data_IF_256332242718
#
_entry.id   IF_256332242718
#
_cell.length_a   1.000
_cell.length_b   1.000
_cell.length_c   1.000
_cell.angle_alpha   90.00
_cell.angle_beta   90.00
_cell.angle_gamma   90.00
#
_symmetry.space_group_name_H-M   'P 1'
#
loop_
_entity.id
_entity.type
_entity.pdbx_description
1 polymer ?
#
# COMPACT_ATOMS: atom_id res chain seq x y z
N UNK A 1 16.59 -11.69 -3.74
CA UNK A 1 16.69 -10.13 -2.81
C UNK A 1 18.02 -8.99 -3.95
N UNK A 2 17.02 -8.95 -5.06
CA UNK A 2 17.82 -7.75 -6.08
C UNK A 2 16.27 -7.74 -7.03
N UNK A 3 15.78 -8.22 -7.29
CA UNK A 3 14.10 -8.28 -8.06
C UNK A 3 12.81 -6.92 -7.06
N UNK A 4 12.55 -7.66 -6.13
CA UNK A 4 11.67 -6.96 -4.78
C UNK A 4 11.91 -5.38 -4.96
N UNK A 5 13.29 -4.93 -4.20
CA UNK A 5 13.41 -3.51 -3.91
C UNK A 5 13.64 -2.81 -5.27
N UNK A 6 13.50 -3.59 -6.52
CA UNK A 6 14.05 -2.77 -7.81
C UNK A 6 12.33 -2.78 -8.55
N UNK A 7 11.70 -3.54 -8.31
CA UNK A 7 9.86 -3.11 -8.25
C UNK A 7 9.43 -2.02 -6.99
N UNK A 8 9.90 -2.29 -6.13
CA UNK A 8 9.18 -1.53 -5.36
C UNK A 8 9.86 0.11 -5.38
N UNK A 9 11.21 0.28 -6.11
CA UNK A 9 11.84 1.24 -6.22
C UNK A 9 11.39 2.04 -7.57
N UNK A 10 10.45 0.91 -8.77
CA UNK A 10 9.98 1.27 -9.78
C UNK A 10 8.38 2.18 -9.28
N UNK A 11 8.29 1.69 -8.25
CA UNK A 11 6.73 2.07 -8.16
C UNK A 11 6.97 4.16 -7.46
N UNK A 12 7.96 3.45 -6.62
CA UNK A 12 8.31 4.92 -6.05
C UNK A 12 8.90 5.87 -6.71
N UNK A 13 9.61 5.77 -7.94
CA UNK A 13 9.57 6.43 -8.92
C UNK A 13 8.40 6.93 -9.63
N UNK A 14 7.70 5.73 -10.36
CA UNK A 14 6.23 6.63 -10.79
C UNK A 14 5.73 7.58 -9.93
N UNK A 15 5.90 7.20 -8.80
CA UNK A 15 4.97 8.54 -7.55
C UNK A 15 5.77 9.48 -7.16
N UNK A 16 7.12 9.16 -7.39
CA UNK A 16 7.68 11.12 -7.57
C UNK A 16 7.54 11.84 -8.54
N UNK A 17 7.03 11.27 -9.65
CA UNK A 17 7.06 11.89 -10.94
C UNK A 17 5.40 12.36 -10.97
N UNK A 18 4.87 13.39 -10.68
CA UNK A 18 3.67 13.45 -10.46
C UNK A 18 3.16 14.05 -11.88
N UNK A 19 2.37 12.94 -12.19
CA UNK A 19 1.45 13.08 -13.39
C UNK A 19 -0.06 12.07 -12.99
N UNK A 20 -0.78 12.52 -13.08
CA UNK A 20 -2.33 11.84 -12.79
C UNK A 20 -2.56 10.95 -14.10
N UNK A 21 -2.06 10.96 -15.24
CA UNK A 21 -2.27 10.17 -16.37
C UNK A 21 -1.99 8.60 -16.10
N UNK A 22 -0.95 8.06 -15.46
CA UNK A 22 0.10 6.94 -15.64
C UNK A 22 -0.83 6.28 -14.27
N UNK A 23 -1.18 6.10 -13.01
CA UNK A 23 -2.73 6.13 -12.12
C UNK A 23 -3.20 4.44 -12.70
N UNK A 24 -3.66 5.09 -13.83
CA UNK A 24 -4.62 4.19 -15.20
C UNK A 24 -3.76 2.98 -15.42
N UNK A 25 -2.35 2.86 -15.73
CA UNK A 25 -1.46 1.77 -16.37
C UNK A 25 -0.91 1.38 -15.05
N UNK A 26 -0.57 1.51 -13.77
CA UNK A 26 -0.49 0.88 -12.83
C UNK A 26 -2.01 -0.27 -12.22
N UNK A 27 -3.44 0.31 -12.62
CA UNK A 27 -4.13 -0.58 -12.22
C UNK A 27 -4.57 -2.17 -13.36
N UNK A 28 -3.39 -1.76 -14.17
CA UNK A 28 -3.62 -2.86 -15.15
C UNK A 28 -2.11 -4.04 -14.77
N UNK A 29 -1.38 -3.41 -13.79
CA UNK A 29 -0.06 -4.07 -13.48
C UNK A 29 -0.76 -5.04 -11.76
N UNK A 30 0.08 -5.75 -11.83
CA UNK A 30 -0.30 -6.56 -10.69
C UNK A 30 0.54 -6.09 -9.24
N UNK A 31 0.90 -4.67 -9.40
CA UNK A 31 1.29 -4.42 -8.31
C UNK A 31 1.36 -4.11 -7.09
N UNK A 32 0.25 -3.91 -6.75
CA UNK A 32 -0.10 -3.87 -5.63
C UNK A 32 -0.09 -5.61 -5.04
N UNK A 33 -0.28 -6.48 -5.81
CA UNK A 33 -0.26 -7.74 -4.96
C UNK A 33 1.46 -7.95 -4.93
N UNK A 34 1.90 -7.57 -5.97
CA UNK A 34 3.03 -7.71 -6.11
C UNK A 34 4.30 -6.75 -4.20
N UNK A 35 3.72 -6.08 -4.53
CA UNK A 35 4.41 -4.98 -3.19
C UNK A 35 3.73 -5.60 -1.85
N UNK A 36 2.48 -6.34 -1.81
CA UNK A 36 2.07 -7.04 -0.62
C UNK A 36 2.18 -8.29 -0.58
N UNK A 37 2.59 -8.96 -1.46
CA UNK A 37 3.75 -10.12 -1.54
C UNK A 37 5.36 -9.89 -0.93
N UNK A 38 5.60 -9.07 -1.45
CA UNK A 38 6.99 -8.67 -0.94
C UNK A 38 7.18 -8.22 1.14
N UNK A 39 5.88 -7.36 1.26
CA UNK A 39 5.95 -7.20 2.78
C UNK A 39 5.18 -8.63 3.36
N UNK A 40 4.69 -9.46 2.87
CA UNK A 40 4.83 -10.54 3.62
C UNK A 40 5.58 -11.45 3.54
N UNK A 41 6.47 -11.51 2.51
CA UNK A 41 7.68 -12.27 2.13
C UNK A 41 9.21 -12.08 3.44
N UNK A 42 9.03 -10.18 3.51
CA UNK A 42 9.93 -9.31 4.35
C UNK A 42 9.40 -8.97 5.35
N UNK A 43 8.68 -9.81 6.60
CA UNK A 43 7.61 -9.10 7.37
C UNK A 43 8.54 -8.27 8.60
N UNK A 44 9.51 -8.31 8.34
CA UNK A 44 10.82 -7.53 9.56
C UNK A 44 11.68 -6.36 8.87
N UNK A 45 11.12 -6.08 7.99
CA UNK A 45 11.76 -5.23 7.09
C UNK A 45 11.33 -4.17 7.24
N UNK A 46 11.82 -2.91 8.16
CA UNK A 46 10.74 -1.90 7.94
C UNK A 46 10.97 -0.56 7.33
N UNK A 47 11.49 -0.80 6.38
CA UNK A 47 12.01 0.14 5.43
C UNK A 47 11.29 0.00 4.15
N UNK A 48 11.16 -1.41 3.49
CA UNK A 48 10.36 -1.66 3.00
C UNK A 48 9.18 -1.53 3.02
N UNK A 49 8.66 -1.71 4.13
CA UNK A 49 6.86 -1.50 4.85
C UNK A 49 6.68 0.14 4.58
N UNK A 50 7.55 1.08 4.82
CA UNK A 50 7.69 2.50 4.81
C UNK A 50 7.26 2.78 3.56
N UNK A 51 8.13 2.09 3.04
CA UNK A 51 8.54 2.74 1.51
C UNK A 51 6.71 2.02 0.16
N UNK A 52 6.42 0.67 0.99
CA UNK A 52 5.39 0.38 0.09
C UNK A 52 4.14 1.26 0.67
N UNK A 53 3.61 1.28 2.39
CA UNK A 53 2.84 2.02 2.43
C UNK A 53 2.70 3.82 1.86
N UNK A 54 3.84 4.41 2.30
CA UNK A 54 4.08 5.77 1.15
C UNK A 54 3.60 5.68 -0.10
N UNK A 55 4.06 4.21 -0.87
CA UNK A 55 3.62 4.18 -2.18
C UNK A 55 2.14 3.81 -2.22
N UNK A 56 1.30 3.02 -1.61
CA UNK A 56 -0.21 2.56 -1.67
C UNK A 56 -1.32 3.76 -1.16
N UNK A 57 -0.54 4.71 0.13
CA UNK A 57 -1.16 5.82 -0.05
C UNK A 57 -1.25 7.36 -1.14
N UNK A 58 -0.22 6.91 -2.30
CA UNK A 58 0.09 8.04 -3.00
C UNK A 58 -1.40 7.39 -3.98
N UNK A 59 -0.94 6.09 -4.36
CA UNK A 59 -1.41 5.68 -5.63
C UNK A 59 -3.27 5.57 -5.29
N UNK A 60 -3.47 5.45 -3.99
CA UNK A 60 -5.05 5.46 -3.50
C UNK A 60 -5.95 6.68 -3.50
N UNK A 61 -4.86 8.07 -3.10
CA UNK A 61 -5.35 9.24 -2.74
C UNK A 61 -5.60 9.72 -4.23
N UNK A 62 -7.15 9.50 -4.40
CA UNK A 62 -8.61 10.28 -5.17
C UNK A 62 -8.90 9.55 -6.56
N UNK A 63 -7.66 8.26 -6.30
CA UNK A 63 -8.33 6.77 -7.40
C UNK A 63 -9.27 5.90 -6.39
N UNK A 64 -10.18 6.23 -7.25
CA UNK A 64 -11.56 5.26 -6.58
C UNK A 64 -11.08 3.49 -7.03
N UNK A 65 -10.87 3.37 -7.95
CA UNK A 65 -10.68 1.72 -8.87
C UNK A 65 -9.01 1.61 -8.39
N UNK A 66 -8.20 2.07 -7.82
CA UNK A 66 -6.84 1.93 -6.90
C UNK A 66 -7.07 1.71 -5.09
N UNK A 67 -7.97 2.24 -4.65
CA UNK A 67 -8.50 2.12 -3.65
C UNK A 67 -9.50 0.67 -3.25
N UNK A 68 -10.14 0.28 -4.36
CA UNK A 68 -10.30 -1.06 -4.40
C UNK A 68 -9.38 -2.15 -4.99
N UNK A 69 -8.43 -1.96 -5.90
CA UNK A 69 -7.62 -2.76 -6.47
C UNK A 69 -6.62 -3.53 -4.86
N UNK A 70 -6.09 -2.03 -4.30
CA UNK A 70 -5.64 -2.78 -3.07
C UNK A 70 -5.98 -3.62 -2.09
N UNK A 71 -7.73 -3.13 -1.69
CA UNK A 71 -8.35 -3.88 -1.13
C UNK A 71 -8.47 -5.44 -1.93
N UNK A 72 -8.67 -5.66 -3.07
CA UNK A 72 -8.69 -7.02 -3.48
C UNK A 72 -7.20 -7.62 -3.44
N UNK A 73 -6.15 -7.18 -3.26
CA UNK A 73 -4.46 -7.19 -3.35
C UNK A 73 -4.06 -7.84 -2.05
N UNK A 74 -5.15 -8.05 -0.81
CA UNK A 74 -5.19 -7.91 0.54
C UNK A 74 -4.52 -6.74 1.23
N UNK A 75 -4.04 -5.73 0.52
CA UNK A 75 -3.07 -4.83 1.01
C UNK A 75 -3.95 -3.90 2.51
N UNK A 76 -5.28 -3.95 2.89
CA UNK A 76 -5.89 -4.10 3.97
C UNK A 76 -5.24 -4.51 5.39
N UNK A 77 -5.38 -5.54 5.29
CA UNK A 77 -4.87 -6.58 6.00
C UNK A 77 -3.31 -6.50 5.98
N UNK A 78 -2.52 -6.55 5.34
CA UNK A 78 -1.26 -5.87 5.28
C UNK A 78 -0.73 -5.00 5.71
N UNK A 79 -1.34 -3.84 5.59
CA UNK A 79 -1.04 -2.31 6.34
C UNK A 79 -1.37 -2.82 8.08
N UNK A 80 -2.75 -3.32 8.74
CA UNK A 80 -3.04 -3.57 9.84
C UNK A 80 -2.10 -4.73 10.57
N UNK A 81 -1.88 -5.68 9.67
CA UNK A 81 -0.35 -6.54 10.57
C UNK A 81 1.30 -5.59 10.23
N UNK A 82 1.25 -4.90 9.13
CA UNK A 82 2.25 -3.96 9.74
C UNK A 82 2.40 -3.12 10.82
N UNK A 83 1.21 -2.25 10.94
CA UNK A 83 1.07 -1.68 12.41
C UNK A 83 1.39 -2.13 13.33
N UNK A 84 0.76 -3.52 13.70
CA UNK A 84 1.37 -4.80 14.92
C UNK A 84 2.32 -4.78 15.09
N UNK A 85 3.27 -5.08 13.71
CA UNK A 85 4.41 -5.68 14.06
C UNK A 85 5.35 -4.77 14.40
N UNK A 86 5.57 -3.20 13.71
CA UNK A 86 6.09 -2.07 13.95
C UNK A 86 5.52 -1.02 14.85
N UNK A 87 4.81 -1.53 15.75
CA UNK A 87 4.11 -0.83 16.89
C UNK A 87 5.26 0.26 17.57
N UNK A 88 4.83 1.75 17.36
CA UNK A 88 5.81 2.68 18.05
C UNK A 88 6.83 3.61 17.49
N UNK A 89 6.42 3.08 15.83
CA UNK A 89 7.21 4.22 14.57
C UNK A 89 6.24 4.86 14.02
N UNK A 90 5.74 5.95 15.13
CA UNK A 90 5.39 7.27 14.42
C UNK A 90 4.80 7.34 13.24
N UNK A 91 5.82 7.62 12.38
CA UNK A 91 5.96 7.84 10.85
C UNK A 91 5.12 6.88 10.48
N UNK A 92 5.21 5.12 10.20
CA UNK A 92 4.29 4.69 10.08
C UNK A 92 3.55 4.74 10.65
N UNK A 93 2.92 4.46 11.82
CA UNK A 93 1.70 4.53 12.26
C UNK A 93 0.92 5.90 11.59
N UNK A 94 1.29 7.03 11.47
CA UNK A 94 0.76 8.33 10.53
C UNK A 94 0.02 7.56 9.70
N UNK A 95 1.50 7.24 8.55
CA UNK A 95 1.00 7.24 7.41
C UNK A 95 0.21 5.27 6.89
N UNK A 96 0.09 4.35 8.01
CA UNK A 96 -0.88 3.67 8.10
C UNK A 96 -2.10 4.36 8.15
N UNK A 97 -2.41 5.32 8.97
CA UNK A 97 -3.75 5.65 9.66
C UNK A 97 -4.40 6.38 8.25
N UNK A 98 -3.36 6.94 7.54
CA UNK A 98 -3.72 8.07 6.92
C UNK A 98 -3.86 6.99 5.10
N UNK A 99 -3.33 5.77 4.97
CA UNK A 99 -3.47 5.26 3.74
C UNK A 99 -5.20 4.07 4.41
N UNK A 100 -5.07 3.85 5.25
CA UNK A 100 -6.59 3.33 6.20
C UNK A 100 -7.86 4.12 5.44
N UNK A 101 -7.86 5.21 5.64
CA UNK A 101 -8.67 6.25 5.93
C UNK A 101 -9.06 6.35 4.10
N UNK A 102 -8.15 6.78 3.46
CA UNK A 102 -8.36 6.71 2.09
C UNK A 102 -8.40 5.47 1.45
N UNK A 103 -8.18 4.41 1.60
CA UNK A 103 -8.49 3.13 1.24
C UNK A 103 -10.05 2.60 1.92
N UNK A 104 -10.64 3.10 2.80
CA UNK A 104 -11.77 3.45 3.27
C UNK A 104 -13.36 4.28 2.39
N UNK A 105 -12.50 5.00 1.83
CA UNK A 105 -13.19 5.66 0.56
C UNK A 105 -13.91 4.29 -0.71
N UNK A 106 -13.64 3.40 -0.40
CA UNK A 106 -14.40 2.12 -0.93
C UNK A 106 -14.66 1.40 -0.16
N UNK A 107 -16.07 1.22 -0.21
CA UNK A 107 -16.93 0.20 1.07
C UNK A 107 -16.76 -0.77 0.72
N UNK A 108 -16.20 -1.84 0.13
CA UNK A 108 -15.86 -3.22 0.28
C UNK A 108 -13.99 -2.67 1.34
N UNK A 109 -13.62 -2.01 1.10
CA UNK A 109 -12.24 -1.55 2.19
C UNK A 109 -12.85 -1.42 3.19
N UNK A 110 -13.79 -0.49 3.68
CA UNK A 110 -14.67 -0.28 4.75
C UNK A 110 -14.85 -1.41 5.46
N UNK A 111 -15.57 -2.36 5.32
CA UNK A 111 -16.00 -3.53 5.41
C UNK A 111 -14.51 -4.40 5.52
N UNK A 112 -13.63 -4.50 5.11
CA UNK A 112 -12.45 -5.20 5.65
C UNK A 112 -11.76 -4.70 6.63
N UNK A 113 -11.76 -3.16 6.52
CA UNK A 113 -11.31 -2.92 7.95
C UNK A 113 -11.87 -2.92 9.41
N UNK A 114 -13.19 -2.99 8.72
CA UNK A 114 -14.21 -3.43 10.53
C UNK A 114 -13.99 -4.69 11.25
N UNK A 115 -14.04 -5.75 10.03
CA UNK A 115 -13.62 -7.30 9.96
C UNK A 115 -12.00 -7.26 10.72
N UNK A 116 -11.11 -7.06 10.06
CA UNK A 116 -9.86 -7.26 10.92
C UNK A 116 -9.18 -6.27 11.55
N UNK A 117 -9.60 -4.82 11.54
CA UNK A 117 -8.91 -3.99 12.85
C UNK A 117 -9.74 -4.35 14.12
#
# INVERSE_FOLDING_TARGET
DCGLATEICSVFYILADQDDSFQSELAQSDCFERMVGAMRRFPDDLELHEMCAKAFLALCTKHTKNQRLFGEAGGVTEVLRMMSNFSGSRSLELTACALLRVACYDDGNRERVTLEG
#
